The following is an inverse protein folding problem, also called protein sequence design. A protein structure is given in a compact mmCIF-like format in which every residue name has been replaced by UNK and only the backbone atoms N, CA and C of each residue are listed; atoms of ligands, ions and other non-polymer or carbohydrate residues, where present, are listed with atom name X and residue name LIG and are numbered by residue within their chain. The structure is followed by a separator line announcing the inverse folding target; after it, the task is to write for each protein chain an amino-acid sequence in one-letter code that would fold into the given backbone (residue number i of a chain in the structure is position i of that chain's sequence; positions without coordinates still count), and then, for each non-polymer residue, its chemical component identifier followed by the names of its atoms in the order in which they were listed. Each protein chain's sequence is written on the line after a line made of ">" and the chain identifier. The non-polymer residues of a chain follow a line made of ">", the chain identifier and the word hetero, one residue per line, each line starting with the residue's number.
data_IF_162656892425
#
_entry.id   IF_162656892425
#
_cell.length_a   1.000
_cell.length_b   1.000
_cell.length_c   1.000
_cell.angle_alpha   90.00
_cell.angle_beta   90.00
_cell.angle_gamma   90.00
#
_symmetry.space_group_name_H-M   'P 1'
#
loop_
_entity.id
_entity.type
_entity.pdbx_description
1 polymer ?
#
# COMPACT_ATOMS: atom_id res chain seq x y z
N UNK A 1 -1.52 12.91 -17.00
CA UNK A 1 -0.44 12.45 -17.12
C UNK A 1 -0.19 10.90 -16.59
N UNK A 2 0.31 9.93 -16.72
CA UNK A 2 0.64 8.83 -16.53
C UNK A 2 2.12 8.54 -15.45
N UNK A 3 2.22 8.74 -14.37
CA UNK A 3 3.63 8.33 -13.55
C UNK A 3 3.29 7.62 -12.44
N UNK A 4 4.39 6.18 -12.83
CA UNK A 4 5.27 5.81 -11.61
C UNK A 4 5.69 6.69 -10.33
N UNK A 5 5.24 6.71 -9.29
CA UNK A 5 5.27 6.61 -8.16
C UNK A 5 6.75 6.57 -7.80
N UNK A 6 7.36 7.56 -7.28
CA UNK A 6 8.76 7.40 -6.37
C UNK A 6 8.73 7.01 -5.09
N UNK A 7 10.07 6.23 -5.05
CA UNK A 7 10.21 5.65 -3.51
C UNK A 7 9.72 6.42 -2.72
N UNK A 8 10.31 7.48 -2.54
CA UNK A 8 9.58 8.53 -1.69
C UNK A 8 8.10 8.34 -1.34
N UNK A 9 7.42 8.66 -2.67
CA UNK A 9 6.04 8.79 -2.63
C UNK A 9 5.28 7.28 -2.59
N UNK A 10 5.92 6.06 -2.73
CA UNK A 10 5.56 4.84 -2.09
C UNK A 10 5.59 4.55 -0.82
N UNK A 11 6.57 5.04 0.28
CA UNK A 11 6.80 5.09 1.14
C UNK A 11 5.76 5.75 2.01
N UNK A 12 5.51 7.65 1.32
CA UNK A 12 4.78 8.17 2.31
C UNK A 12 3.11 7.23 2.09
N UNK A 13 3.10 7.10 1.47
CA UNK A 13 1.62 6.16 1.06
C UNK A 13 1.20 4.99 2.23
N UNK A 14 2.14 3.82 1.56
CA UNK A 14 2.64 3.32 3.25
C UNK A 14 2.41 3.57 4.35
N UNK A 15 3.23 4.13 4.75
CA UNK A 15 2.65 4.78 6.24
C UNK A 15 1.68 5.78 6.16
N UNK A 16 0.90 6.05 5.12
CA UNK A 16 -0.52 6.79 5.97
C UNK A 16 -1.52 5.41 6.10
N UNK A 17 -1.24 4.34 5.06
CA UNK A 17 -2.03 3.24 4.97
C UNK A 17 -1.37 2.47 6.78
N UNK A 18 -0.56 2.65 6.85
CA UNK A 18 -0.18 1.91 8.16
C UNK A 18 -0.87 2.90 9.72
N UNK A 19 -0.92 4.51 9.39
CA UNK A 19 -1.72 5.27 10.09
C UNK A 19 -3.37 5.21 10.60
N UNK A 20 -3.57 4.21 8.69
CA UNK A 20 -5.15 4.37 8.79
C UNK A 20 -5.45 3.37 9.28
N UNK A 21 -4.92 2.37 9.31
CA UNK A 21 -5.22 1.02 9.76
C UNK A 21 -4.99 0.41 11.37
N UNK A 22 -3.62 1.16 11.21
CA UNK A 22 -3.40 0.56 12.90
C UNK A 22 -3.17 2.14 13.74
N UNK A 23 -3.74 3.27 13.31
CA UNK A 23 -3.48 4.35 14.35
C UNK A 23 -2.23 4.82 14.82
N UNK A 24 -1.12 3.91 13.93
CA UNK A 24 0.46 4.99 13.97
C UNK A 24 0.82 4.42 12.54
N UNK A 25 2.13 4.82 12.76
CA UNK A 25 2.92 4.43 11.56
C UNK A 25 4.01 2.67 11.91
N UNK A 26 4.03 1.98 11.43
CA UNK A 26 4.86 0.74 11.96
C UNK A 26 6.59 1.07 10.60
N UNK A 27 7.21 0.78 11.59
CA UNK A 27 8.46 0.36 11.09
C UNK A 27 8.76 -1.32 10.12
N UNK A 28 9.64 -1.09 8.94
CA UNK A 28 9.73 -2.14 8.01
C UNK A 28 9.17 -3.59 8.72
N UNK A 29 9.99 -3.68 9.68
CA UNK A 29 9.86 -5.10 10.45
C UNK A 29 8.45 -5.09 11.38
N UNK A 30 8.08 -4.01 11.92
CA UNK A 30 6.73 -4.65 12.32
C UNK A 30 5.46 -4.85 11.55
N UNK A 31 5.52 -4.17 10.00
CA UNK A 31 4.92 -4.49 8.76
C UNK A 31 4.73 -5.79 8.47
N UNK A 32 6.38 -6.01 8.42
CA UNK A 32 6.64 -7.61 7.80
C UNK A 32 6.01 -8.72 9.42
N UNK A 33 5.94 -8.41 9.98
CA UNK A 33 5.35 -8.97 11.37
C UNK A 33 4.17 -9.04 11.37
N UNK A 34 3.06 -7.97 11.05
CA UNK A 34 1.83 -8.03 10.74
C UNK A 34 1.28 -8.78 9.51
N UNK A 35 2.06 -8.62 8.37
CA UNK A 35 1.99 -9.68 7.06
C UNK A 35 2.30 -10.49 6.73
N UNK A 36 2.93 -11.11 8.30
CA UNK A 36 4.04 -12.40 8.03
C UNK A 36 4.32 -12.73 6.64
N UNK A 37 5.09 -12.01 7.07
CA UNK A 37 6.75 -12.11 5.69
C UNK A 37 7.96 -11.99 6.31
N UNK A 38 8.69 -12.29 5.65
CA UNK A 38 10.40 -11.70 5.71
C UNK A 38 10.50 -10.06 5.26
N UNK A 39 11.39 -9.62 6.21
CA UNK A 39 11.58 -8.32 6.17
C UNK A 39 12.20 -7.87 4.89
N UNK A 40 12.64 -8.75 4.05
CA UNK A 40 13.45 -8.37 3.36
C UNK A 40 11.76 -8.60 1.90
N UNK A 41 10.93 -9.12 2.02
CA UNK A 41 9.77 -8.71 1.26
C UNK A 41 9.14 -7.24 1.61
N UNK A 42 9.45 -6.75 2.41
CA UNK A 42 8.65 -5.51 2.94
C UNK A 42 9.61 -4.78 2.22
N UNK A 43 10.64 -4.81 2.42
CA UNK A 43 11.97 -3.87 1.45
C UNK A 43 11.61 -3.92 0.11
N UNK A 44 11.83 -5.21 -0.53
CA UNK A 44 11.54 -4.90 -1.94
C UNK A 44 10.47 -4.04 -2.38
N UNK A 45 9.25 -4.26 -1.45
CA UNK A 45 8.11 -3.28 -2.06
C UNK A 45 8.67 -1.75 -1.73
N UNK A 46 9.14 -1.08 -0.36
CA UNK A 46 9.41 -0.18 -0.36
C UNK A 46 10.43 0.32 -1.09
N UNK A 47 11.26 -0.17 -1.50
CA UNK A 47 12.44 -0.18 -3.02
C UNK A 47 12.04 -0.15 -4.54
N UNK A 48 10.51 -0.19 -4.58
CA UNK A 48 9.85 -0.20 -5.71
C UNK A 48 10.43 -2.01 -6.61
N UNK A 49 10.68 -3.01 -5.98
CA UNK A 49 10.85 -4.04 -6.45
C UNK A 49 9.75 -5.51 -6.37
N UNK A 50 9.50 -6.09 -7.38
CA UNK A 50 8.46 -7.17 -6.99
C UNK A 50 9.31 -8.30 -5.77
N UNK A 51 8.15 -8.59 -5.04
CA UNK A 51 8.24 -9.90 -4.28
C UNK A 51 9.18 -11.03 -4.46
N UNK A 52 9.47 -11.61 -3.77
CA UNK A 52 10.52 -12.79 -4.30
C UNK A 52 9.33 -13.72 -4.28
N UNK A 53 8.60 -13.59 -2.76
CA UNK A 53 7.29 -14.88 -3.12
C UNK A 53 6.11 -14.28 -3.48
N UNK A 54 5.50 -14.71 -4.25
CA UNK A 54 4.25 -14.91 -4.93
C UNK A 54 3.32 -14.11 -3.54
N UNK A 55 3.18 -14.24 -2.95
CA UNK A 55 2.33 -14.77 -1.69
C UNK A 55 2.56 -13.51 -0.89
N UNK A 56 3.75 -13.36 -0.85
CA UNK A 56 4.10 -11.81 0.16
C UNK A 56 3.30 -10.49 -0.55
N UNK A 57 2.69 -10.57 -1.50
CA UNK A 57 2.08 -9.35 -2.31
C UNK A 57 0.75 -9.17 -1.23
N UNK A 58 0.05 -10.35 -1.65
CA UNK A 58 -1.14 -10.80 -0.74
C UNK A 58 -1.46 -10.14 0.76
N UNK A 59 -0.22 -10.84 1.33
CA UNK A 59 0.33 -10.92 2.84
C UNK A 59 -0.29 -9.42 3.32
N UNK A 60 0.47 -8.76 2.29
CA UNK A 60 1.16 -6.93 2.69
C UNK A 60 0.16 -6.08 2.36
N UNK A 61 -0.55 -6.26 0.97
CA UNK A 61 -1.75 -5.56 0.85
C UNK A 61 -2.10 -5.92 1.80
N UNK A 62 -2.97 -6.97 2.58
CA UNK A 62 -3.96 -6.88 3.78
C UNK A 62 -3.46 -6.71 4.45
N UNK A 63 -2.27 -6.53 4.95
CA UNK A 63 -1.69 -5.94 6.48
C UNK A 63 -1.71 -4.27 6.21
N UNK A 64 -1.94 -3.83 4.91
CA UNK A 64 -1.82 -2.67 4.88
C UNK A 64 -3.57 -1.92 4.16
N UNK A 65 -4.24 -3.01 4.25
CA UNK A 65 -5.81 -2.86 4.11
C UNK A 65 -6.54 -2.42 2.49
N UNK A 66 -5.38 -3.35 1.72
CA UNK A 66 -5.73 -2.59 0.25
C UNK A 66 -5.59 -4.45 -0.35
N UNK A 67 -5.79 -3.66 -1.84
CA UNK A 67 -5.41 -5.22 -2.37
C UNK A 67 -4.38 -5.26 -3.68
N UNK A 68 -3.98 -6.59 -4.01
CA UNK A 68 -2.30 -6.32 -4.40
C UNK A 68 -2.80 -5.58 -5.34
N UNK A 69 -3.43 -4.84 -6.25
CA UNK A 69 -3.33 -4.40 -7.37
C UNK A 69 -2.95 -3.14 -6.92
N UNK A 70 -3.40 -2.49 -5.91
CA UNK A 70 -3.17 -1.63 -5.50
C UNK A 70 -2.22 -1.14 -4.78
N UNK A 71 -1.71 -2.30 -4.05
CA UNK A 71 -0.12 -2.08 -3.94
C UNK A 71 1.08 -2.50 -4.90
N UNK A 72 0.47 -3.13 -6.01
CA UNK A 72 1.38 -3.11 -7.14
C UNK A 72 1.81 -1.49 -7.64
N UNK A 73 0.56 -0.64 -7.63
CA UNK A 73 0.76 0.78 -8.39
C UNK A 73 1.65 1.53 -7.37
N UNK A 74 0.96 1.53 -5.72
CA UNK A 74 2.07 1.90 -4.84
C UNK A 74 3.46 1.95 -5.07
N UNK A 75 3.56 0.17 -5.03
CA UNK A 75 5.10 -0.16 -5.03
C UNK A 75 5.81 0.32 -6.68
N UNK A 76 5.36 1.02 -7.30
CA UNK A 76 5.65 1.98 -8.50
C UNK A 76 5.66 0.67 -9.76
N UNK A 77 4.93 -0.80 -9.34
CA UNK A 77 5.77 -1.84 -10.19
C UNK A 77 4.75 -1.81 -11.54
N UNK A 78 3.28 -0.59 -11.29
CA UNK A 78 2.44 -0.71 -12.23
C UNK A 78 2.10 1.15 -12.26
N UNK A 79 1.78 1.53 -13.50
CA UNK A 79 1.79 2.82 -13.89
C UNK A 79 0.12 3.17 -12.99
N UNK A 80 0.41 4.69 -12.11
CA UNK A 80 -0.89 4.96 -11.74
C UNK A 80 -1.89 6.30 -12.20
N UNK A 81 -2.35 6.20 -12.58
CA UNK A 81 -3.06 7.65 -13.11
C UNK A 81 -3.11 8.61 -11.95
N UNK A 82 -2.70 9.86 -12.33
CA UNK A 82 -3.23 11.03 -10.94
C UNK A 82 -4.45 11.11 -10.95
N UNK A 83 -5.69 10.73 -11.29
CA UNK A 83 -7.12 10.64 -10.53
C UNK A 83 -7.12 9.82 -10.10
N UNK A 84 -6.71 8.36 -9.83
CA UNK A 84 -6.36 7.14 -8.94
C UNK A 84 -5.54 7.88 -7.89
N UNK A 85 -4.25 8.42 -7.97
CA UNK A 85 -3.39 8.51 -6.89
C UNK A 85 -4.55 9.78 -5.70
N UNK A 86 -5.74 10.81 -6.97
CA UNK A 86 -5.82 11.68 -5.85
C UNK A 86 -6.94 11.23 -5.56
N UNK A 87 -7.86 10.08 -5.99
CA UNK A 87 -9.02 9.50 -4.90
C UNK A 87 -8.19 8.68 -3.68
N UNK A 88 -6.86 7.76 -4.01
CA UNK A 88 -6.15 7.62 -2.43
C UNK A 88 -5.99 8.36 -2.06
N UNK A 89 -5.79 9.63 -1.97
CA UNK A 89 -5.57 10.58 -0.88
C UNK A 89 -6.88 11.17 -0.39
N UNK A 90 -7.72 11.04 -0.81
CA UNK A 90 -9.34 11.45 0.02
C UNK A 90 -9.40 9.93 0.46
N UNK A 91 -9.13 8.76 0.02
CA UNK A 91 -9.72 7.65 0.69
C UNK A 91 -8.41 7.34 2.25
N UNK A 92 -7.26 7.99 2.36
CA UNK A 92 -6.96 7.74 3.02
C UNK A 92 -6.93 8.82 4.41
N UNK A 93 -8.23 10.03 4.12
CA UNK A 93 -8.69 10.73 5.25
C UNK A 93 -9.68 9.83 5.77
N UNK A 94 -9.87 8.63 5.84
CA UNK A 94 -11.44 8.19 6.34
C UNK A 94 -11.19 7.27 6.90
N UNK A 95 -11.36 6.81 8.03
CA UNK A 95 -11.20 5.60 9.34
C UNK A 95 -11.32 4.32 8.25
N UNK A 96 -10.38 3.57 9.16
CA UNK A 96 -10.56 2.18 8.25
C UNK A 96 -11.53 0.84 8.86
N UNK A 97 -12.27 1.44 9.50
CA UNK A 97 -13.83 0.58 9.97
C UNK A 97 -14.21 0.24 8.62
N UNK A 98 -14.64 1.28 8.06
CA UNK A 98 -15.15 0.59 6.65
C UNK A 98 -15.30 1.73 5.26
N UNK A 99 -14.16 1.02 4.71
CA UNK A 99 -13.63 1.82 3.27
C UNK A 99 -14.88 2.14 2.34
N UNK A 100 -15.25 3.53 2.21
CA UNK A 100 -16.60 3.66 1.61
C UNK A 100 -16.71 3.28 0.26
N UNK A 101 -18.01 2.76 -1.13
CA UNK A 101 -17.74 2.33 -1.75
C UNK A 101 -17.14 2.78 -2.94
N UNK A 102 -16.98 4.36 -2.86
CA UNK A 102 -15.22 4.89 -4.22
C UNK A 102 -14.11 4.39 -3.49
N UNK A 103 -13.85 4.28 -1.86
CA UNK A 103 -12.46 3.58 -1.83
C UNK A 103 -12.42 1.96 -2.14
N UNK A 104 -13.36 1.51 -2.30
CA UNK A 104 -13.50 0.04 -2.45
C UNK A 104 -13.20 -0.25 -3.98
N UNK A 105 -13.71 0.49 -4.65
CA UNK A 105 -13.24 0.49 -6.13
C UNK A 105 -11.74 0.76 -6.44
N UNK A 106 -11.25 1.68 -5.96
CA UNK A 106 -9.55 2.26 -6.04
C UNK A 106 -9.00 0.67 -5.33
N UNK A 107 -9.41 -0.12 -4.56
CA UNK A 107 -8.92 -1.49 -3.88
C UNK A 107 -8.55 -0.83 -2.15
N UNK A 108 -8.79 -0.29 -1.74
CA UNK A 108 -8.65 -0.13 -0.10
C UNK A 108 -10.28 -1.24 0.04
N UNK A 109 -9.38 -1.88 1.36
CA UNK A 109 -10.39 -2.87 2.50
C UNK A 109 -10.69 -2.33 3.45
#
# INVERSE_FOLDING_TARGET
>A
MKARLTERETNDLIARLEERKYGHRLNSMQLAQKANVSLDEVNRIENQLAPSDPMAAERIARALGINTELLAKIAGLVEMPNEELNQLYQCLGTPAMEAPPECARIGML
#
